data_IF_598072739380
#
_entry.id   IF_598072739380
#
_cell.length_a   1.000
_cell.length_b   1.000
_cell.length_c   1.000
_cell.angle_alpha   90.00
_cell.angle_beta   90.00
_cell.angle_gamma   90.00
#
_symmetry.space_group_name_H-M   'P 1'
#
loop_
_entity.id
_entity.type
_entity.pdbx_description
1 polymer ?
#
# COMPACT_ATOMS: atom_id res chain seq x y z
N UNK A 1 1.52 1.32 14.69
CA UNK A 1 2.42 0.43 14.24
C UNK A 1 3.85 0.78 15.36
N UNK A 2 4.04 -1.19 15.60
CA UNK A 2 5.33 -1.23 16.60
C UNK A 2 6.47 -0.68 16.22
N UNK A 3 7.44 -0.10 17.39
CA UNK A 3 8.70 0.66 16.30
C UNK A 3 9.64 -0.46 15.59
N UNK A 4 9.52 -1.70 15.74
CA UNK A 4 10.04 -2.55 14.34
C UNK A 4 9.74 -2.83 13.09
N UNK A 5 8.24 -2.02 12.90
CA UNK A 5 8.10 -2.31 11.47
C UNK A 5 7.44 -0.83 11.21
N UNK A 6 8.14 0.20 12.34
CA UNK A 6 8.13 2.03 11.54
C UNK A 6 9.00 2.24 10.86
N UNK A 7 8.15 2.94 9.61
CA UNK A 7 8.84 3.29 8.29
C UNK A 7 9.15 4.80 8.83
N UNK A 8 10.16 5.76 8.94
CA UNK A 8 10.11 7.12 9.20
C UNK A 8 9.30 8.36 8.56
N UNK A 9 9.08 8.12 6.67
CA UNK A 9 8.66 8.63 6.14
C UNK A 9 7.16 8.45 6.37
N UNK A 10 6.29 7.63 6.20
CA UNK A 10 5.40 7.35 6.90
C UNK A 10 4.74 7.84 8.05
N UNK A 11 5.80 7.17 8.85
CA UNK A 11 5.26 8.22 10.11
C UNK A 11 5.14 9.41 10.25
N UNK A 12 5.60 10.11 9.66
CA UNK A 12 6.18 11.77 9.49
C UNK A 12 5.00 12.36 9.02
N UNK A 13 4.15 11.25 7.45
CA UNK A 13 2.87 11.86 7.35
C UNK A 13 2.01 11.52 8.70
N UNK A 14 2.27 10.46 9.43
CA UNK A 14 0.91 10.17 10.13
C UNK A 14 1.43 10.89 11.90
N UNK A 15 1.87 11.40 12.05
CA UNK A 15 2.16 11.87 13.24
C UNK A 15 0.98 12.99 13.84
N UNK A 16 0.85 13.15 15.32
CA UNK A 16 -0.11 13.99 15.17
C UNK A 16 0.01 15.28 14.86
N UNK A 17 1.39 16.04 15.09
CA UNK A 17 2.20 17.43 14.27
C UNK A 17 1.23 17.62 12.49
N UNK A 18 1.55 16.59 12.28
CA UNK A 18 1.44 16.34 10.60
C UNK A 18 -0.27 16.54 10.26
N UNK A 19 -0.87 15.28 10.98
CA UNK A 19 -2.22 15.26 11.07
C UNK A 19 -3.07 17.09 11.71
N UNK A 20 -2.66 18.01 12.64
CA UNK A 20 -2.76 18.30 12.51
C UNK A 20 -2.37 19.96 11.74
N UNK A 21 -1.50 20.12 11.48
CA UNK A 21 -1.09 20.74 10.47
C UNK A 21 -1.87 20.44 9.07
N UNK A 22 -2.33 19.38 8.61
CA UNK A 22 -3.17 18.85 7.30
C UNK A 22 -4.56 19.38 7.83
N UNK A 23 -4.74 19.46 8.58
CA UNK A 23 -6.35 20.06 9.26
C UNK A 23 -6.06 21.67 9.28
N UNK A 24 -5.12 22.30 9.55
CA UNK A 24 -4.66 23.55 9.75
C UNK A 24 -4.76 24.17 7.91
N UNK A 25 -4.15 22.90 6.92
CA UNK A 25 -4.10 23.49 5.77
C UNK A 25 -5.50 23.24 5.37
N UNK A 26 -6.47 22.66 5.92
CA UNK A 26 -8.49 22.69 5.39
C UNK A 26 -8.68 23.63 5.57
N UNK A 27 -8.86 24.45 6.72
CA UNK A 27 -9.41 25.34 7.76
C UNK A 27 -8.62 26.87 6.90
N UNK A 28 -7.55 26.77 6.70
CA UNK A 28 -6.84 28.06 6.08
C UNK A 28 -7.38 28.14 4.39
N UNK A 29 -7.97 27.16 3.86
CA UNK A 29 -8.27 26.99 2.55
C UNK A 29 -9.71 27.01 2.74
N UNK A 30 -10.70 26.81 3.52
CA UNK A 30 -11.96 27.52 3.47
C UNK A 30 -11.70 28.95 4.36
N UNK A 31 -11.58 29.36 5.03
CA UNK A 31 -10.92 30.85 5.00
C UNK A 31 -10.68 31.95 4.34
N UNK A 32 -9.73 31.32 3.16
CA UNK A 32 -9.40 31.94 1.96
C UNK A 32 -10.65 32.43 1.55
N UNK A 33 -11.41 31.34 1.09
CA UNK A 33 -12.58 30.93 -0.03
C UNK A 33 -13.85 31.74 1.10
N UNK A 34 -13.78 31.83 1.85
CA UNK A 34 -14.71 32.46 2.59
C UNK A 34 -14.39 34.29 2.25
N UNK A 35 -13.63 34.81 2.76
CA UNK A 35 -13.04 36.23 2.67
C UNK A 35 -13.33 36.77 1.26
N UNK A 36 -13.34 35.50 0.29
CA UNK A 36 -13.63 36.17 -1.41
C UNK A 36 -14.72 36.06 -1.95
N UNK A 37 -15.76 34.71 -1.60
CA UNK A 37 -16.89 34.25 -1.84
C UNK A 37 -18.36 34.67 -1.61
N UNK A 38 -18.17 35.01 0.04
CA UNK A 38 -19.44 34.63 0.84
C UNK A 38 -19.63 36.57 1.07
N UNK A 39 -20.82 37.16 0.80
CA UNK A 39 -21.14 38.48 1.00
C UNK A 39 -21.77 38.23 2.18
N UNK A 40 -22.10 37.07 3.15
CA UNK A 40 -22.80 37.36 3.94
C UNK A 40 -21.85 37.10 5.13
N UNK A 41 -20.49 37.17 5.04
CA UNK A 41 -19.15 36.76 5.83
C UNK A 41 -18.61 38.31 5.96
N UNK A 42 -18.37 39.28 6.87
CA UNK A 42 -17.53 40.10 7.00
C UNK A 42 -16.11 39.57 7.19
N UNK A 43 -15.99 38.56 6.66
CA UNK A 43 -14.64 38.08 6.70
C UNK A 43 -13.45 39.05 5.66
N UNK A 44 -12.55 40.42 6.08
CA UNK A 44 -12.16 40.98 5.41
C UNK A 44 -10.25 40.31 5.27
N UNK A 45 -9.91 40.90 4.26
CA UNK A 45 -8.77 40.29 3.60
C UNK A 45 -7.60 40.58 4.77
N UNK A 46 -7.81 42.39 5.27
CA UNK A 46 -6.74 42.07 6.27
C UNK A 46 -7.24 41.34 7.81
N UNK A 47 -8.27 40.95 8.35
CA UNK A 47 -8.84 40.09 8.54
C UNK A 47 -7.95 38.81 8.90
N UNK A 48 -8.27 38.00 7.45
CA UNK A 48 -7.47 36.54 7.27
C UNK A 48 -6.02 37.03 7.24
N UNK A 49 -5.16 37.70 6.84
CA UNK A 49 -3.67 38.14 7.58
C UNK A 49 -3.65 38.40 8.49
N UNK A 50 -4.22 38.84 8.89
CA UNK A 50 -3.83 38.74 10.53
C UNK A 50 -4.18 37.16 10.87
N UNK A 51 -5.30 36.24 10.87
CA UNK A 51 -5.36 35.28 11.15
C UNK A 51 -4.03 34.00 10.47
N UNK A 52 -3.54 34.52 9.46
CA UNK A 52 -2.47 33.51 8.94
C UNK A 52 -0.82 33.85 9.67
N UNK A 53 -1.05 35.52 10.31
CA UNK A 53 0.18 35.64 10.77
C UNK A 53 0.34 35.00 11.88
N UNK A 54 -0.84 34.81 12.82
CA UNK A 54 -0.51 34.78 13.76
C UNK A 54 -1.66 32.94 14.13
N UNK A 55 -2.12 32.85 13.68
CA UNK A 55 -2.82 31.32 13.57
C UNK A 55 -0.99 30.10 13.70
N UNK A 56 -0.96 29.32 14.89
CA UNK A 56 -0.22 28.33 15.42
C UNK A 56 -0.74 26.61 15.82
N UNK A 57 0.21 25.67 15.76
CA UNK A 57 -0.55 24.66 16.05
C UNK A 57 0.49 24.16 17.46
N UNK A 58 -0.60 24.40 18.66
CA UNK A 58 0.10 23.98 20.29
C UNK A 58 -0.06 22.56 20.49
N UNK A 59 0.51 21.30 20.35
CA UNK A 59 0.27 19.93 20.06
C UNK A 59 0.06 19.95 22.11
N UNK A 60 0.77 20.12 23.21
CA UNK A 60 0.35 20.72 24.71
C UNK A 60 -0.77 20.86 25.11
N UNK A 61 -1.33 21.99 24.21
CA UNK A 61 -2.57 22.85 24.40
C UNK A 61 -3.38 22.00 23.74
N UNK A 62 -3.21 21.57 22.72
CA UNK A 62 -4.47 20.77 21.91
C UNK A 62 -4.77 19.33 22.94
N UNK A 63 -3.85 19.09 23.54
CA UNK A 63 -4.28 17.66 24.49
C UNK A 63 -4.60 18.01 25.67
N UNK A 64 -4.50 18.86 26.34
CA UNK A 64 -4.98 19.75 27.33
C UNK A 64 -6.22 20.02 27.03
N UNK A 65 -6.59 20.50 26.27
CA UNK A 65 -8.48 21.10 25.55
C UNK A 65 -8.64 19.44 25.28
N UNK A 66 -8.52 18.74 24.42
CA UNK A 66 -9.10 17.47 24.14
C UNK A 66 -9.56 16.43 25.46
N UNK A 67 -8.22 16.35 26.67
CA UNK A 67 -8.12 15.93 28.24
C UNK A 67 -9.54 16.13 28.35
N UNK A 68 -10.32 17.31 28.43
CA UNK A 68 -11.76 17.83 28.94
C UNK A 68 -12.52 18.06 28.08
N UNK A 69 -12.60 18.32 26.69
CA UNK A 69 -13.57 18.10 25.77
C UNK A 69 -14.28 16.63 25.01
N UNK A 70 -12.82 15.84 25.47
CA UNK A 70 -12.74 14.43 24.87
C UNK A 70 -13.63 14.51 23.45
N UNK A 71 -12.77 16.06 22.54
CA UNK A 71 -13.29 15.63 21.03
C UNK A 71 -12.10 16.58 20.78
N UNK A 72 -11.45 15.53 19.70
CA UNK A 72 -10.28 15.85 19.03
C UNK A 72 -10.21 17.24 18.38
N UNK A 73 -11.27 17.48 17.60
CA UNK A 73 -11.54 18.75 16.63
C UNK A 73 -12.31 19.71 16.93
N UNK A 74 -13.06 19.61 18.22
CA UNK A 74 -12.93 20.65 19.05
C UNK A 74 -12.07 21.60 19.76
N UNK A 75 -11.11 20.68 19.81
CA UNK A 75 -9.63 21.03 21.18
C UNK A 75 -8.79 21.64 19.96
N UNK A 76 -9.13 21.16 18.83
CA UNK A 76 -7.85 22.12 17.36
C UNK A 76 -8.73 23.31 17.03
N UNK A 77 -10.35 23.35 17.13
CA UNK A 77 -10.64 24.70 16.66
C UNK A 77 -10.32 25.64 17.80
N UNK A 78 -10.78 25.19 18.80
CA UNK A 78 -10.60 26.26 20.18
C UNK A 78 -8.78 26.64 20.05
N UNK A 79 -8.37 25.77 20.30
CA UNK A 79 -6.04 25.44 20.43
C UNK A 79 -5.73 27.06 18.90
N UNK A 80 -6.61 27.11 17.87
CA UNK A 80 -6.72 27.67 16.77
C UNK A 80 -7.15 29.35 17.05
N UNK A 81 -8.63 29.21 17.73
CA UNK A 81 -9.10 30.26 17.91
C UNK A 81 -8.06 31.47 19.04
N UNK A 82 -7.75 30.33 20.17
CA UNK A 82 -6.34 31.15 21.90
C UNK A 82 -5.24 31.45 20.86
N UNK A 83 -4.73 31.04 19.39
CA UNK A 83 -3.77 31.88 18.91
C UNK A 83 -3.82 32.89 18.28
N UNK A 84 -5.14 33.24 17.86
CA UNK A 84 -5.53 34.72 17.22
C UNK A 84 -6.18 35.42 17.69
N UNK A 85 -6.08 37.08 17.47
CA UNK A 85 -7.20 37.81 18.12
C UNK A 85 -8.21 37.54 17.94
N UNK A 86 -9.16 37.27 19.43
CA UNK A 86 -10.51 37.22 19.75
C UNK A 86 -11.72 37.75 18.16
N UNK A 87 -11.30 38.72 18.21
CA UNK A 87 -12.96 39.34 16.71
C UNK A 87 -12.25 38.93 15.73
N UNK A 88 -11.17 37.86 15.37
CA UNK A 88 -10.81 37.46 13.99
C UNK A 88 -10.82 35.68 13.60
N UNK A 89 -10.50 35.37 15.39
CA UNK A 89 -11.12 33.97 15.39
C UNK A 89 -12.48 33.22 15.27
N UNK A 90 -13.32 34.03 15.30
CA UNK A 90 -14.96 34.07 15.30
C UNK A 90 -14.86 32.91 14.01
N UNK A 91 -14.22 32.93 12.26
CA UNK A 91 -14.21 32.88 11.80
C UNK A 91 -13.94 31.40 11.32
N UNK A 92 -12.95 30.93 12.08
CA UNK A 92 -12.17 29.52 12.54
C UNK A 92 -13.36 28.55 12.81
N UNK A 93 -13.55 27.30 11.83
CA UNK A 93 -14.34 26.15 11.82
C UNK A 93 -16.17 26.66 11.14
N UNK A 94 -16.15 28.19 10.87
CA UNK A 94 -17.43 28.74 10.63
C UNK A 94 -18.10 27.66 9.62
N UNK A 95 -19.69 27.20 9.82
CA UNK A 95 -20.33 26.13 8.49
C UNK A 95 -19.81 25.30 8.33
N UNK A 96 -18.54 24.90 9.13
CA UNK A 96 -17.59 23.36 8.53
C UNK A 96 -18.34 22.01 10.02
N UNK A 97 -18.49 21.19 10.06
CA UNK A 97 -18.17 19.84 10.57
C UNK A 97 -16.99 19.19 10.57
N UNK A 98 -16.47 18.79 11.99
CA UNK A 98 -15.58 17.88 12.22
C UNK A 98 -14.95 16.90 10.89
N UNK A 99 -15.70 16.41 10.15
CA UNK A 99 -15.55 15.51 8.95
C UNK A 99 -15.27 16.31 7.77
N UNK A 100 -15.67 17.41 7.66
CA UNK A 100 -15.30 18.38 6.54
C UNK A 100 -13.36 18.87 6.87
N UNK A 101 -12.92 18.46 8.04
CA UNK A 101 -11.50 18.76 8.02
C UNK A 101 -10.70 17.31 8.29
N UNK A 102 -11.54 16.66 8.47
CA UNK A 102 -10.75 15.44 9.22
C UNK A 102 -10.80 14.77 7.80
N UNK A 103 -11.99 14.09 7.42
CA UNK A 103 -11.89 13.24 5.99
C UNK A 103 -11.47 14.04 4.44
N UNK A 104 -11.35 15.21 4.18
CA UNK A 104 -10.47 16.22 3.62
C UNK A 104 -9.30 16.57 4.20
N UNK A 105 -8.50 16.02 5.31
CA UNK A 105 -7.05 16.02 5.45
C UNK A 105 -6.91 14.74 5.46
N UNK A 106 -7.38 13.50 5.76
CA UNK A 106 -7.21 12.07 5.23
C UNK A 106 -7.14 12.09 3.84
N UNK A 107 -7.48 12.11 2.84
CA UNK A 107 -7.65 12.50 1.05
C UNK A 107 -5.78 12.57 0.98
N UNK A 108 -5.77 13.52 1.63
CA UNK A 108 -4.59 14.31 1.47
C UNK A 108 -3.64 13.68 2.08
N UNK A 109 -3.42 12.88 3.42
CA UNK A 109 -2.45 12.28 4.30
C UNK A 109 -2.89 10.62 3.01
N UNK A 110 -3.96 10.28 2.23
CA UNK A 110 -3.73 9.01 1.67
C UNK A 110 -3.01 9.44 0.47
N UNK A 111 -2.79 10.40 -0.08
CA UNK A 111 -1.77 10.61 -1.47
C UNK A 111 -0.52 10.83 -1.18
N UNK A 112 -0.50 11.35 -0.09
CA UNK A 112 0.94 11.56 0.20
C UNK A 112 1.16 9.99 0.95
N UNK A 113 1.16 9.38 1.42
CA UNK A 113 1.29 7.57 1.64
C UNK A 113 1.30 6.98 0.10
N UNK A 114 0.77 7.53 -0.73
CA UNK A 114 0.84 6.46 -2.03
C UNK A 114 1.71 7.37 -3.13
N UNK A 115 2.18 8.22 -2.35
CA UNK A 115 3.83 8.50 -2.97
C UNK A 115 4.83 8.05 -2.77
N UNK A 116 4.95 7.95 -1.33
CA UNK A 116 5.98 7.04 -0.76
C UNK A 116 5.96 5.27 -0.97
N UNK A 117 4.64 5.13 -1.32
CA UNK A 117 4.18 3.53 -1.51
C UNK A 117 5.39 3.53 -3.08
N UNK A 118 4.80 4.24 -4.22
CA UNK A 118 5.16 4.45 -5.41
C UNK A 118 6.29 4.28 -5.57
N UNK A 119 7.23 4.95 -5.14
CA UNK A 119 8.65 5.23 -4.79
C UNK A 119 9.56 4.13 -4.46
N UNK A 120 9.02 2.96 -3.37
CA UNK A 120 9.28 1.98 -2.92
C UNK A 120 9.05 0.74 -3.63
N UNK A 121 7.60 1.26 -4.68
CA UNK A 121 7.22 -0.12 -5.32
C UNK A 121 8.61 0.43 -6.94
N UNK A 122 8.72 1.35 -7.28
CA UNK A 122 10.05 1.58 -7.94
C UNK A 122 11.36 1.16 -7.77
N UNK A 123 11.82 1.06 -6.43
CA UNK A 123 12.99 0.62 -6.25
C UNK A 123 13.32 -0.89 -6.04
N UNK A 124 11.95 -1.57 -5.86
CA UNK A 124 11.85 -2.88 -6.05
C UNK A 124 12.13 -3.62 -7.04
N UNK A 125 11.15 -2.65 -8.19
CA UNK A 125 11.05 -3.03 -9.44
C UNK A 125 12.89 -2.21 -10.07
N UNK A 126 13.66 -1.89 -9.48
CA UNK A 126 14.63 -2.04 -10.02
C UNK A 126 15.82 -2.58 -9.61
N UNK A 127 15.47 -3.34 -8.60
CA UNK A 127 16.40 -4.42 -7.79
C UNK A 127 15.60 -5.62 -9.15
N UNK A 128 14.87 -5.83 -8.85
CA UNK A 128 14.06 -7.09 -10.29
C UNK A 128 14.38 -6.78 -11.69
N UNK A 129 14.74 -5.72 -11.81
CA UNK A 129 15.40 -5.04 -13.05
C UNK A 129 16.50 -5.59 -13.23
N UNK A 130 17.51 -5.41 -12.37
CA UNK A 130 19.24 -5.76 -12.12
C UNK A 130 19.02 -7.37 -12.09
N UNK A 131 18.72 -8.01 -11.68
CA UNK A 131 18.08 -9.71 -11.60
C UNK A 131 18.35 -10.13 -13.44
N UNK A 132 17.38 -9.71 -13.72
CA UNK A 132 17.40 -9.86 -15.44
C UNK A 132 18.26 -9.83 -16.13
N UNK A 133 19.02 -8.53 -15.68
CA UNK A 133 20.01 -8.36 -16.74
C UNK A 133 21.24 -9.13 -15.92
N UNK A 134 21.67 -9.91 -14.50
CA UNK A 134 22.89 -10.63 -14.11
C UNK A 134 22.81 -11.52 -15.24
N UNK A 135 24.39 -12.21 -16.01
CA UNK A 135 24.39 -13.13 -16.32
C UNK A 135 23.66 -14.18 -15.78
N UNK A 136 23.45 -14.39 -14.59
CA UNK A 136 23.10 -15.65 -13.80
C UNK A 136 21.75 -15.75 -14.36
N UNK A 137 20.82 -14.46 -15.09
CA UNK A 137 19.53 -14.90 -15.12
C UNK A 137 19.02 -15.79 -16.46
N UNK A 138 20.01 -16.00 -17.17
CA UNK A 138 20.29 -17.00 -18.83
C UNK A 138 20.19 -18.33 -17.90
N UNK A 139 20.54 -18.56 -17.01
CA UNK A 139 20.78 -20.05 -16.16
C UNK A 139 19.74 -20.73 -15.86
N UNK A 140 19.50 -22.03 -16.61
CA UNK A 140 18.11 -23.25 -16.31
C UNK A 140 18.00 -23.26 -14.84
N UNK A 141 16.42 -23.63 -14.81
CA UNK A 141 15.80 -23.40 -13.61
C UNK A 141 14.81 -24.57 -13.88
N UNK A 142 14.39 -25.44 -12.93
CA UNK A 142 13.27 -26.89 -13.32
C UNK A 142 12.04 -26.04 -12.59
N UNK A 143 11.05 -25.51 -13.28
CA UNK A 143 9.11 -25.36 -13.64
C UNK A 143 8.09 -26.36 -12.76
N UNK A 144 7.85 -26.13 -11.38
CA UNK A 144 7.23 -27.11 -10.85
C UNK A 144 5.28 -26.31 -11.25
N UNK A 145 4.69 -27.37 -11.63
CA UNK A 145 3.09 -27.06 -11.38
C UNK A 145 2.40 -28.52 -10.80
N UNK A 146 1.76 -27.66 -9.80
CA UNK A 146 1.29 -28.95 -8.91
C UNK A 146 2.07 -29.47 -8.19
N UNK A 147 3.50 -28.52 -7.54
CA UNK A 147 4.80 -29.52 -7.33
C UNK A 147 5.26 -30.65 -7.65
N UNK A 148 4.91 -30.30 -9.10
CA UNK A 148 5.51 -31.44 -9.69
C UNK A 148 6.57 -30.89 -11.15
N UNK A 149 7.78 -31.48 -11.57
CA UNK A 149 8.08 -31.53 -12.61
C UNK A 149 7.39 -30.86 -13.75
N UNK A 150 7.53 -30.05 -14.36
CA UNK A 150 7.60 -29.66 -15.56
C UNK A 150 7.55 -28.92 -17.06
N UNK A 151 8.59 -27.93 -16.77
CA UNK A 151 9.32 -27.17 -18.13
C UNK A 151 10.51 -27.00 -17.68
N UNK A 152 12.02 -27.10 -18.20
CA UNK A 152 13.17 -26.18 -18.33
C UNK A 152 12.97 -25.01 -18.16
N UNK A 153 12.90 -23.89 -17.40
CA UNK A 153 12.78 -22.44 -17.64
C UNK A 153 14.03 -22.04 -17.36
N UNK A 154 13.84 -20.57 -17.64
CA UNK A 154 15.26 -19.40 -17.04
C UNK A 154 14.99 -18.86 -16.05
N UNK A 155 15.88 -18.34 -14.60
CA UNK A 155 15.90 -17.75 -13.66
C UNK A 155 15.10 -16.04 -14.40
N UNK A 156 15.17 -15.58 -15.37
CA UNK A 156 14.85 -14.63 -16.48
C UNK A 156 13.00 -14.65 -16.34
N UNK A 157 12.84 -15.95 -17.24
CA UNK A 157 11.75 -15.99 -17.16
C UNK A 157 10.72 -15.98 -15.53
N UNK A 158 11.05 -16.38 -14.12
CA UNK A 158 11.06 -16.33 -13.62
C UNK A 158 10.76 -14.69 -12.76
N UNK A 159 11.70 -13.77 -12.70
CA UNK A 159 12.03 -12.82 -12.43
C UNK A 159 11.15 -11.34 -13.35
N UNK A 160 10.84 -12.15 -14.77
CA UNK A 160 9.75 -11.53 -15.96
C UNK A 160 8.19 -11.33 -15.39
N UNK A 161 7.88 -12.84 -14.60
CA UNK A 161 6.65 -13.09 -13.91
C UNK A 161 6.55 -12.16 -12.87
N UNK A 162 7.92 -11.96 -11.81
CA UNK A 162 7.55 -11.54 -10.49
C UNK A 162 7.59 -9.98 -10.54
N UNK A 163 8.25 -9.19 -12.06
CA UNK A 163 7.98 -7.96 -12.57
C UNK A 163 6.84 -7.36 -12.95
N UNK A 164 5.89 -8.54 -13.63
CA UNK A 164 5.01 -8.10 -14.52
C UNK A 164 3.98 -8.42 -13.33
N UNK A 165 4.10 -8.93 -12.22
CA UNK A 165 2.98 -9.04 -11.19
C UNK A 165 2.83 -7.38 -10.72
N UNK A 166 4.48 -7.40 -9.77
CA UNK A 166 4.52 -6.35 -9.47
C UNK A 166 4.36 -4.70 -10.30
N UNK A 167 4.43 -4.43 -11.25
CA UNK A 167 4.12 -3.75 -12.46
C UNK A 167 2.37 -3.38 -12.43
N UNK A 168 1.86 -4.69 -12.48
CA UNK A 168 0.40 -4.04 -12.43
C UNK A 168 -0.05 -3.41 -10.77
N UNK A 169 0.42 -4.16 -10.10
CA UNK A 169 0.56 -3.44 -8.63
C UNK A 169 1.03 -1.61 -8.35
N UNK A 170 2.09 -1.84 -9.13
CA UNK A 170 2.83 -0.46 -9.03
C UNK A 170 1.76 0.66 -10.33
N UNK A 171 0.98 0.26 -10.88
CA UNK A 171 -0.19 1.02 -12.08
C UNK A 171 -1.15 1.02 -11.30
N UNK A 172 -1.62 0.23 -10.20
CA UNK A 172 -3.11 0.31 -9.15
C UNK A 172 -2.29 1.27 -8.16
N UNK A 173 -1.15 1.45 -7.52
CA UNK A 173 -0.98 2.63 -6.56
C UNK A 173 -1.14 3.79 -7.65
N UNK A 174 -0.25 4.28 -8.49
CA UNK A 174 -0.57 5.29 -9.61
C UNK A 174 -2.18 5.91 -9.78
N UNK A 175 -3.15 5.08 -9.84
CA UNK A 175 -4.61 5.30 -10.38
C UNK A 175 -4.92 5.36 -8.81
N UNK A 176 -5.23 4.84 -8.08
CA UNK A 176 -5.56 5.15 -5.80
C UNK A 176 -4.86 6.55 -6.61
N UNK A 177 -3.88 7.06 -6.91
CA UNK A 177 -3.51 8.21 -6.28
C UNK A 177 -3.90 9.19 -6.93
N UNK A 178 -4.14 9.33 -8.07
CA UNK A 178 -5.33 10.27 -8.95
C UNK A 178 -6.57 9.93 -9.11
N UNK A 179 -7.27 9.27 -8.68
CA UNK A 179 -8.54 8.45 -8.50
C UNK A 179 -9.02 9.49 -6.82
N UNK A 180 -8.27 9.72 -5.83
CA UNK A 180 -8.15 10.30 -4.25
C UNK A 180 -7.93 11.90 -4.71
N UNK A 181 -9.10 12.67 -5.72
CA UNK A 181 -8.95 14.00 -5.89
C UNK A 181 -10.14 14.24 -5.29
N UNK A 182 -10.92 13.96 -4.33
CA UNK A 182 -12.39 14.73 -4.07
C UNK A 182 -12.08 14.56 -2.46
N UNK A 183 -12.80 15.74 -1.88
CA UNK A 183 -13.03 16.27 -0.63
C UNK A 183 -14.19 17.04 -0.60
N UNK A 184 -14.70 17.56 0.81
CA UNK A 184 -16.15 17.75 1.75
C UNK A 184 -15.41 19.14 2.14
N UNK A 185 -16.56 20.01 2.77
CA UNK A 185 -16.75 21.08 3.03
C UNK A 185 -17.75 21.47 3.39
N UNK A 186 -18.99 20.64 2.70
CA UNK A 186 -20.45 20.59 2.92
C UNK A 186 -21.25 20.76 4.03
N UNK A 187 -20.84 20.57 5.19
CA UNK A 187 -20.90 20.82 6.68
C UNK A 187 -21.65 19.33 7.04
N UNK A 188 -22.33 19.71 8.05
CA UNK A 188 -23.01 18.27 9.28
C UNK A 188 -24.02 17.49 8.22
N UNK A 189 -24.33 17.40 7.39
CA UNK A 189 -25.24 16.66 6.83
C UNK A 189 -25.30 16.82 5.65
N UNK A 190 -23.98 17.23 4.83
CA UNK A 190 -23.74 17.71 3.05
C UNK A 190 -24.82 18.39 2.79
N UNK A 191 -25.20 18.90 3.11
CA UNK A 191 -26.57 19.69 2.19
C UNK A 191 -26.09 21.43 2.39
N UNK A 192 -24.71 21.89 2.35
CA UNK A 192 -24.66 22.67 2.34
C UNK A 192 -25.07 24.11 3.15
N UNK A 193 -26.23 24.13 4.40
CA UNK A 193 -26.91 24.59 4.63
C UNK A 193 -26.18 26.19 5.51
N UNK A 194 -24.91 26.17 5.80
CA UNK A 194 -23.91 27.62 6.17
C UNK A 194 -22.62 27.98 4.96
N UNK A 195 -22.32 27.01 4.37
CA UNK A 195 -21.14 26.68 3.85
C UNK A 195 -22.07 26.39 2.14
N UNK A 196 -21.75 27.38 0.96
CA UNK A 196 -22.37 27.24 -0.26
C UNK A 196 -20.87 26.28 -0.84
N UNK A 197 -21.71 25.67 -2.43
CA UNK A 197 -20.75 25.10 -3.00
C UNK A 197 -20.24 25.54 -3.49
N UNK A 198 -20.15 27.03 -3.90
CA UNK A 198 -19.01 27.67 -4.49
C UNK A 198 -17.86 27.71 -3.72
N UNK A 199 -18.27 27.71 -2.54
CA UNK A 199 -17.16 28.32 -1.57
C UNK A 199 -16.64 27.32 -1.25
N UNK A 200 -17.00 25.50 -0.93
CA UNK A 200 -16.91 24.61 -1.08
C UNK A 200 -15.74 24.86 -2.07
N UNK A 201 -16.40 24.66 -3.36
CA UNK A 201 -15.16 24.35 -4.80
C UNK A 201 -13.82 25.09 -4.81
N UNK A 202 -13.94 26.53 -4.57
CA UNK A 202 -12.94 27.30 -4.52
C UNK A 202 -12.01 27.18 -3.09
N UNK A 203 -12.44 26.66 -2.18
CA UNK A 203 -11.41 25.70 -0.93
C UNK A 203 -10.57 24.60 -1.16
N UNK A 204 -11.61 24.01 -1.86
CA UNK A 204 -11.15 22.48 -2.37
C UNK A 204 -9.86 21.89 -3.63
N UNK A 205 -9.82 23.60 -4.14
CA UNK A 205 -9.23 23.96 -5.26
C UNK A 205 -8.05 24.26 -4.99
N UNK A 206 -7.93 25.11 -3.98
CA UNK A 206 -6.70 25.02 -3.75
C UNK A 206 -5.87 24.25 -2.90
N UNK A 207 -6.39 23.20 -2.46
CA UNK A 207 -5.77 21.88 -2.34
C UNK A 207 -5.77 20.48 -3.15
N UNK A 208 -6.11 21.18 -4.50
CA UNK A 208 -6.24 20.10 -5.44
C UNK A 208 -7.01 19.48 -5.56
N UNK A 209 -8.11 19.56 -4.68
CA UNK A 209 -9.37 18.80 -4.68
C UNK A 209 -10.73 19.31 -5.40
N UNK A 210 -11.64 18.53 -5.60
CA UNK A 210 -13.07 19.23 -5.97
C UNK A 210 -14.12 18.50 -4.99
N UNK A 211 -15.06 19.05 -5.08
CA UNK A 211 -16.59 18.62 -4.23
C UNK A 211 -16.84 17.09 -4.49
N UNK A 212 -17.07 16.26 -3.59
CA UNK A 212 -17.70 15.37 -3.38
C UNK A 212 -19.33 15.33 -2.56
N UNK A 213 -20.25 14.79 -3.53
CA UNK A 213 -21.82 14.86 -3.27
C UNK A 213 -21.61 13.70 -2.14
N UNK A 214 -21.50 13.69 -1.09
CA UNK A 214 -21.90 13.21 0.28
C UNK A 214 -22.40 13.41 1.88
N UNK A 215 -22.90 12.88 2.71
CA UNK A 215 -23.62 12.98 3.93
C UNK A 215 -22.61 13.51 4.89
N UNK A 216 -22.68 13.87 5.79
CA UNK A 216 -22.05 14.06 7.12
C UNK A 216 -20.46 13.57 6.80
N UNK A 217 -20.21 12.43 5.92
CA UNK A 217 -18.88 12.22 5.89
C UNK A 217 -18.93 11.73 4.50
N UNK A 218 -17.74 11.88 3.83
CA UNK A 218 -16.90 10.96 2.59
C UNK A 218 -17.22 9.34 2.67
N UNK A 219 -17.98 9.22 1.85
CA UNK A 219 -18.56 7.32 1.44
C UNK A 219 -17.28 6.20 1.66
N UNK A 220 -17.19 5.68 2.37
CA UNK A 220 -16.07 5.00 2.95
C UNK A 220 -15.31 4.15 1.70
N UNK A 221 -16.41 3.77 1.15
CA UNK A 221 -16.25 2.87 -0.48
C UNK A 221 -15.05 3.86 -1.08
N UNK A 222 -14.96 4.99 -1.10
CA UNK A 222 -13.91 6.06 -1.45
C UNK A 222 -12.78 5.90 -1.37
N UNK A 223 -11.98 5.25 -0.27
CA UNK A 223 -10.98 5.25 0.80
C UNK A 223 -10.63 3.35 0.06
N UNK A 224 -11.55 2.92 -0.37
CA UNK A 224 -11.22 1.74 -1.09
C UNK A 224 -10.01 1.14 -1.90
N UNK A 225 -10.21 2.40 -2.50
CA UNK A 225 -8.97 2.38 -4.13
C UNK A 225 -7.30 2.65 -3.30
N UNK A 226 -7.69 3.34 -2.15
CA UNK A 226 -6.16 3.53 -1.17
C UNK A 226 -5.72 2.08 -0.82
N UNK A 227 -6.97 1.26 -0.08
CA UNK A 227 -6.63 -0.11 0.17
C UNK A 227 -6.65 -0.92 -0.64
N UNK A 228 -7.13 -0.78 -1.84
CA UNK A 228 -6.66 -2.12 -2.67
C UNK A 228 -6.04 -1.96 -4.15
N UNK A 229 -5.18 -1.15 -3.88
CA UNK A 229 -3.75 -0.36 -4.32
C UNK A 229 -2.82 -0.61 -3.61
N UNK A 230 -2.96 -0.67 -2.34
CA UNK A 230 -2.07 -1.24 -1.10
C UNK A 230 -2.25 -3.33 -1.21
N UNK A 231 -3.25 -3.61 -1.61
CA UNK A 231 -3.55 -5.18 -1.76
C UNK A 231 -2.81 -5.61 -2.42
N UNK A 232 -2.86 -5.04 -3.67
CA UNK A 232 -2.53 -5.58 -5.15
C UNK A 232 -0.55 -5.56 -4.54
N UNK A 233 0.04 -4.55 -4.03
CA UNK A 233 1.76 -4.48 -3.57
C UNK A 233 1.82 -5.74 -2.70
N UNK A 234 0.72 -5.75 -1.69
CA UNK A 234 1.18 -6.54 -0.34
C UNK A 234 1.18 -8.10 -1.09
N UNK A 235 0.11 -8.63 -2.36
CA UNK A 235 0.13 -10.01 -2.85
C UNK A 235 1.03 -10.22 -4.13
N UNK A 236 1.76 -9.32 -4.29
CA UNK A 236 2.63 -9.27 -5.55
C UNK A 236 4.53 -9.20 -4.84
N UNK A 237 3.96 -9.00 -3.84
CA UNK A 237 5.35 -8.89 -2.94
C UNK A 237 5.68 -10.56 -1.73
N UNK A 238 4.50 -10.40 -1.36
CA UNK A 238 3.88 -11.94 -1.01
C UNK A 238 4.30 -13.04 -2.27
N UNK A 239 3.93 -12.66 -2.84
CA UNK A 239 4.18 -13.83 -4.05
C UNK A 239 5.38 -14.07 -4.21
N UNK A 240 6.13 -13.06 -4.57
CA UNK A 240 7.65 -13.27 -4.65
C UNK A 240 8.55 -13.94 -3.53
N UNK A 241 8.27 -13.35 -2.56
CA UNK A 241 8.72 -14.21 -1.11
C UNK A 241 8.49 -15.41 -1.33
N UNK A 242 7.13 -16.02 -0.79
CA UNK A 242 6.48 -17.00 -1.11
C UNK A 242 7.42 -18.02 -2.18
N UNK A 243 7.51 -17.64 -3.15
CA UNK A 243 8.32 -18.44 -4.91
C UNK A 243 9.50 -18.23 -3.75
N UNK A 244 10.66 -17.40 -3.53
CA UNK A 244 11.98 -17.73 -2.77
C UNK A 244 11.93 -18.50 -1.71
N UNK A 245 10.63 -18.40 -0.61
CA UNK A 245 11.26 -19.70 0.30
C UNK A 245 10.73 -21.17 -0.66
N UNK A 246 9.84 -21.29 -1.44
CA UNK A 246 9.81 -22.55 -1.96
C UNK A 246 11.28 -22.99 -3.02
N UNK A 247 11.79 -22.17 -3.27
CA UNK A 247 13.29 -22.41 -3.96
C UNK A 247 14.16 -22.71 -2.81
N UNK A 248 14.07 -21.99 -1.39
CA UNK A 248 14.83 -22.64 -0.74
C UNK A 248 14.68 -23.70 0.23
N UNK A 249 13.60 -24.47 -0.03
CA UNK A 249 13.57 -25.77 0.75
C UNK A 249 14.52 -26.96 0.47
N UNK A 250 14.97 -27.67 1.75
CA UNK A 250 15.95 -28.31 1.60
C UNK A 250 15.64 -29.58 0.69
N UNK A 251 16.51 -29.86 -0.39
CA UNK A 251 16.01 -30.84 -1.29
C UNK A 251 16.03 -30.16 -2.45
N UNK A 252 15.36 -29.07 -2.77
CA UNK A 252 15.42 -27.85 -3.74
C UNK A 252 16.28 -26.76 -3.98
N UNK A 253 16.70 -25.99 -2.96
CA UNK A 253 17.88 -25.35 -2.63
C UNK A 253 18.59 -24.52 -4.22
N UNK A 254 17.94 -23.89 -4.98
CA UNK A 254 17.54 -23.59 -6.29
C UNK A 254 17.77 -22.14 -5.83
N UNK A 255 17.44 -21.31 -4.99
CA UNK A 255 17.22 -19.75 -4.33
C UNK A 255 17.42 -19.45 -3.44
N UNK A 256 17.79 -18.76 -2.65
CA UNK A 256 17.65 -18.21 -0.83
C UNK A 256 18.02 -16.94 -1.04
N UNK A 257 17.28 -16.20 0.36
CA UNK A 257 17.46 -15.05 0.71
C UNK A 257 18.53 -14.82 1.26
N UNK A 258 19.60 -14.17 0.79
CA UNK A 258 21.05 -13.56 1.76
C UNK A 258 21.31 -14.00 3.20
N UNK A 259 21.98 -14.50 3.44
CA UNK A 259 22.44 -14.36 4.98
C UNK A 259 23.86 -14.33 5.15
N UNK A 260 24.13 -12.96 5.75
CA UNK A 260 24.82 -12.00 6.11
C UNK A 260 25.93 -12.97 7.23
N UNK A 261 27.21 -12.31 7.03
CA UNK A 261 28.07 -12.98 7.93
C UNK A 261 27.77 -12.59 9.91
N UNK A 262 28.02 -13.50 10.49
CA UNK A 262 28.00 -13.45 11.95
C UNK A 262 26.05 -13.23 12.09
N UNK A 263 25.18 -13.56 11.18
CA UNK A 263 23.85 -13.68 11.31
C UNK A 263 23.48 -15.09 12.01
N UNK A 264 22.59 -15.49 12.57
CA UNK A 264 22.36 -16.71 13.26
C UNK A 264 21.15 -16.93 12.66
N UNK A 265 20.85 -18.36 12.12
CA UNK A 265 19.15 -18.80 11.59
C UNK A 265 18.50 -19.22 12.63
N UNK A 266 19.07 -20.17 12.72
CA UNK A 266 18.42 -21.14 14.44
C UNK A 266 19.39 -21.25 15.62
N UNK A 267 18.45 -21.20 16.51
CA UNK A 267 19.14 -21.13 18.03
C UNK A 267 19.45 -22.82 18.57
N UNK A 268 18.70 -23.50 17.80
CA UNK A 268 18.57 -24.73 18.56
C UNK A 268 19.82 -25.88 17.21
N UNK A 269 19.86 -25.51 16.03
CA UNK A 269 20.83 -25.71 14.66
C UNK A 269 21.62 -24.83 13.93
N UNK A 270 22.75 -24.48 14.41
CA UNK A 270 23.82 -23.64 14.66
C UNK A 270 24.13 -23.21 12.31
N UNK A 271 24.02 -24.36 12.12
CA UNK A 271 24.04 -24.26 10.42
C UNK A 271 22.52 -24.08 10.02
N UNK A 272 21.32 -24.06 10.24
CA UNK A 272 20.02 -23.76 9.94
C UNK A 272 20.00 -22.84 9.34
N UNK A 273 19.67 -22.05 8.09
CA UNK A 273 19.41 -21.08 7.31
C UNK A 273 18.53 -20.78 7.26
N UNK A 274 17.23 -20.50 8.17
CA UNK A 274 16.26 -20.27 8.33
C UNK A 274 15.64 -18.85 6.96
N UNK A 275 14.81 -19.27 6.27
CA UNK A 275 14.16 -17.81 5.24
C UNK A 275 13.57 -16.51 6.01
N UNK A 276 13.90 -15.98 7.16
CA UNK A 276 13.71 -15.46 8.26
C UNK A 276 12.69 -13.83 7.55
N UNK A 277 13.41 -13.52 6.51
CA UNK A 277 13.10 -12.19 6.14
C UNK A 277 11.67 -12.56 4.93
N UNK A 278 11.68 -13.55 4.06
CA UNK A 278 10.57 -13.64 3.51
C UNK A 278 9.19 -14.46 4.34
N UNK A 279 9.44 -14.89 5.27
CA UNK A 279 8.75 -15.52 5.82
C UNK A 279 8.20 -14.10 6.99
N UNK A 280 8.68 -13.42 7.13
CA UNK A 280 8.22 -11.95 8.00
C UNK A 280 7.13 -11.14 7.05
N UNK A 281 7.86 -11.31 5.59
CA UNK A 281 6.90 -10.61 4.93
C UNK A 281 5.27 -11.11 4.28
N UNK A 282 5.58 -12.59 4.46
CA UNK A 282 4.57 -13.67 3.91
C UNK A 282 3.41 -13.25 5.81
N UNK A 283 3.70 -12.75 6.80
CA UNK A 283 3.28 -13.31 8.27
C UNK A 283 2.64 -11.72 8.28
N UNK A 284 3.73 -10.28 7.75
CA UNK A 284 2.72 -8.91 7.71
C UNK A 284 1.71 -8.93 6.42
N UNK A 285 2.07 -9.90 5.34
CA UNK A 285 0.63 -9.47 4.65
C UNK A 285 -0.34 -10.50 4.74
N UNK A 286 -0.37 -11.27 5.96
CA UNK A 286 -1.56 -11.85 6.67
C UNK A 286 -2.46 -10.57 7.22
N UNK A 287 -1.74 -10.23 8.36
CA UNK A 287 -2.10 -9.00 8.59
C UNK A 287 -2.92 -8.18 7.99
N UNK A 288 -2.48 -7.36 7.09
CA UNK A 288 -2.26 -6.43 6.08
C UNK A 288 -4.10 -6.89 5.60
N UNK A 289 -3.99 -8.30 5.10
CA UNK A 289 -5.50 -8.73 4.72
C UNK A 289 -6.84 -8.21 5.67
N UNK A 290 -6.12 -8.64 6.80
CA UNK A 290 -7.24 -8.33 7.80
C UNK A 290 -7.90 -6.29 7.97
N UNK A 291 -6.50 -5.66 7.69
CA UNK A 291 -7.02 -4.31 7.65
C UNK A 291 -8.15 -4.07 6.61
N UNK A 292 -8.03 -4.59 5.04
CA UNK A 292 -8.42 -4.11 4.05
C UNK A 292 -10.06 -5.12 4.15
N UNK A 293 -10.31 -6.76 4.92
CA UNK A 293 -11.50 -6.84 5.26
C UNK A 293 -12.21 -5.62 6.39
N UNK A 294 -11.42 -5.18 7.40
CA UNK A 294 -12.07 -3.76 8.32
C UNK A 294 -12.41 -2.67 7.43
N UNK A 295 -11.66 -2.72 6.53
CA UNK A 295 -11.70 -1.28 5.29
C UNK A 295 -12.95 -1.13 4.51
N UNK A 296 -13.39 -3.14 4.31
CA UNK A 296 -14.51 -2.99 3.61
C UNK A 296 -15.68 -2.80 4.47
N UNK A 297 -16.01 -3.73 5.82
CA UNK A 297 -16.94 -3.13 6.55
C UNK A 297 -17.15 -1.95 7.10
N UNK A 298 -16.20 -0.87 7.01
CA UNK A 298 -15.95 0.43 7.00
C UNK A 298 -17.09 0.76 6.27
N UNK A 299 -17.15 0.49 5.18
CA UNK A 299 -18.08 0.99 4.05
C UNK A 299 -19.59 1.10 4.61
N UNK A 300 -20.15 0.38 5.49
CA UNK A 300 -21.62 0.17 6.14
C UNK A 300 -21.68 1.50 6.99
N UNK A 301 -22.02 2.29 7.14
CA UNK A 301 -22.33 3.60 7.88
C UNK A 301 -24.18 3.60 8.49
N UNK A 302 -24.51 4.00 9.25
CA UNK A 302 -25.84 4.18 9.69
C UNK A 302 -26.42 5.59 9.09
N UNK A 303 -27.48 5.46 8.30
CA UNK A 303 -28.02 6.89 7.36
C UNK A 303 -26.89 7.64 7.45
N UNK A 304 -26.63 9.04 7.51
CA UNK A 304 -25.82 10.02 6.94
C UNK A 304 -24.28 10.20 7.91
N UNK A 305 -24.29 9.27 9.29
CA UNK A 305 -23.27 8.68 9.88
C UNK A 305 -23.38 8.14 11.16
N UNK A 306 -22.50 6.98 11.38
CA UNK A 306 -22.15 6.41 13.24
C UNK A 306 -21.06 6.49 12.62
N UNK A 307 -20.32 6.82 13.98
CA UNK A 307 -18.86 6.82 14.27
C UNK A 307 -18.01 5.90 14.54
N UNK A 308 -18.82 4.37 14.23
CA UNK A 308 -18.35 2.68 14.33
C UNK A 308 -16.60 2.83 13.23
N UNK A 309 -16.90 3.42 12.12
CA UNK A 309 -15.66 3.58 11.33
C UNK A 309 -14.47 4.03 12.20
N UNK A 310 -14.81 5.57 12.89
CA UNK A 310 -13.46 6.22 13.08
C UNK A 310 -12.60 5.14 13.80
N UNK A 311 -12.77 4.38 15.13
CA UNK A 311 -11.94 3.80 16.00
C UNK A 311 -10.59 2.67 14.82
N UNK A 312 -11.51 1.98 14.14
CA UNK A 312 -10.74 0.97 13.12
C UNK A 312 -9.63 1.71 12.29
N UNK A 313 -9.87 3.22 11.52
CA UNK A 313 -9.51 3.96 10.48
C UNK A 313 -8.31 4.57 11.35
N UNK A 314 -8.29 5.06 12.47
CA UNK A 314 -7.33 5.41 13.67
C UNK A 314 -6.17 4.26 13.75
N UNK A 315 -6.45 2.82 13.07
CA UNK A 315 -5.10 1.98 12.96
C UNK A 315 -4.93 1.84 11.70
N UNK A 316 -5.86 1.21 10.75
CA UNK A 316 -5.98 0.96 9.77
C UNK A 316 -5.02 1.59 8.52
N UNK A 317 -5.46 2.68 8.22
CA UNK A 317 -4.98 4.19 7.35
C UNK A 317 -3.53 4.11 7.59
N UNK A 318 -3.02 4.37 8.39
CA UNK A 318 -1.48 4.51 8.57
C UNK A 318 -0.33 3.20 9.18
N UNK A 319 -1.38 2.05 9.59
CA UNK A 319 -0.68 0.94 9.73
C UNK A 319 -0.11 -0.37 8.48
N UNK A 320 -1.73 0.30 7.41
CA UNK A 320 -1.48 -0.33 6.16
C UNK A 320 -0.34 0.39 5.18
N UNK A 321 0.28 1.72 5.71
CA UNK A 321 1.36 2.17 4.51
C UNK A 321 2.37 1.94 5.45
N UNK A 322 2.83 1.44 6.29
CA UNK A 322 3.98 0.81 7.62
C UNK A 322 4.19 -0.14 6.73
N UNK A 323 2.91 -1.45 7.10
CA UNK A 323 2.80 -2.64 6.41
C UNK A 323 4.33 -2.62 5.20
N UNK A 324 2.95 -1.94 4.21
CA UNK A 324 3.30 -2.27 2.58
C UNK A 324 5.03 -1.33 2.44
N UNK A 325 5.31 0.03 2.83
CA UNK A 325 6.56 0.15 2.70
C UNK A 325 7.71 -0.50 3.28
N UNK A 326 7.01 -1.40 4.86
CA UNK A 326 8.05 -1.83 5.37
C UNK A 326 8.26 -3.66 4.68
N UNK A 327 7.51 -4.27 4.25
CA UNK A 327 7.86 -5.45 3.23
C UNK A 327 8.04 -4.63 1.83
N UNK A 328 8.15 -3.77 1.22
CA UNK A 328 8.81 -3.22 -0.06
C UNK A 328 9.82 -3.16 0.11
N UNK A 329 10.35 -2.14 1.43
CA UNK A 329 12.11 -2.54 1.74
C UNK A 329 12.71 -3.41 2.11
N UNK A 330 12.30 -4.37 2.83
CA UNK A 330 12.17 -5.82 3.28
C UNK A 330 12.68 -6.54 2.03
N UNK A 331 11.61 -6.65 0.96
CA UNK A 331 11.90 -7.35 0.26
C UNK A 331 13.24 -6.68 -1.19
N UNK A 332 12.95 -5.70 -1.39
CA UNK A 332 14.10 -4.74 -2.00
C UNK A 332 15.86 -5.25 -1.66
N UNK A 333 16.03 -5.34 -0.33
CA UNK A 333 17.19 -5.98 0.22
C UNK A 333 17.36 -7.12 0.25
N UNK A 334 16.60 -8.39 -0.07
CA UNK A 334 16.30 -9.60 -0.07
C UNK A 334 16.35 -9.65 -1.76
N UNK A 335 16.26 -8.74 -3.05
CA UNK A 335 16.42 -8.96 -4.05
C UNK A 335 18.02 -8.46 -4.49
N UNK A 336 18.52 -7.31 -3.63
CA UNK A 336 19.94 -7.38 -4.20
C UNK A 336 20.88 -8.03 -3.89
N UNK A 337 20.83 -8.92 -2.79
CA UNK A 337 22.03 -9.74 -2.41
C UNK A 337 21.32 -11.30 -2.80
N UNK A 338 20.49 -11.34 -3.36
CA UNK A 338 19.72 -12.83 -3.81
C UNK A 338 20.57 -14.03 -4.14
N UNK A 339 20.37 -14.97 -3.54
CA UNK A 339 21.42 -15.92 -3.57
C UNK A 339 20.69 -16.80 -4.85
N UNK A 340 21.36 -17.16 -5.85
CA UNK A 340 20.91 -18.01 -6.97
C UNK A 340 21.81 -18.91 -7.17
N UNK A 341 21.30 -20.09 -6.81
CA UNK A 341 22.26 -21.72 -6.92
C UNK A 341 22.28 -22.16 -8.27
N UNK A 342 23.22 -21.96 -8.94
CA UNK A 342 23.32 -22.34 -10.34
C UNK A 342 23.14 -23.77 -11.00
N UNK A 343 24.44 -24.55 -10.32
CA UNK A 343 24.86 -25.25 -10.33
C UNK A 343 24.27 -26.52 -9.86
N UNK A 344 23.05 -26.29 -8.58
CA UNK A 344 22.06 -26.96 -7.78
C UNK A 344 20.87 -27.17 -8.78
N UNK A 345 20.09 -25.68 -8.99
CA UNK A 345 19.23 -25.97 -10.34
C UNK A 345 19.33 -26.50 -11.45
N UNK A 346 20.36 -26.69 -12.41
CA UNK A 346 20.88 -27.26 -13.80
C UNK A 346 20.57 -28.81 -13.00
N UNK A 347 21.49 -29.25 -11.80
CA UNK A 347 21.17 -30.58 -11.45
C UNK A 347 20.09 -30.92 -11.38
N UNK A 348 19.11 -30.34 -10.53
CA UNK A 348 17.34 -30.46 -10.04
C UNK A 348 17.02 -30.48 -11.69
N UNK A 349 17.41 -29.82 -12.77
CA UNK A 349 17.00 -29.67 -13.88
C UNK A 349 17.17 -30.89 -14.95
N UNK A 350 18.43 -31.57 -14.36
CA UNK A 350 18.87 -32.76 -15.17
C UNK A 350 18.53 -34.14 -14.98
N UNK A 351 18.17 -34.42 -13.25
CA UNK A 351 17.14 -35.47 -12.96
C UNK A 351 15.77 -35.62 -13.67
N UNK A 352 15.29 -34.46 -13.68
CA UNK A 352 13.71 -34.57 -14.37
C UNK A 352 13.33 -34.22 -16.31
N UNK A 353 14.97 -34.48 -16.53
CA UNK A 353 15.11 -34.04 -18.45
C UNK A 353 14.11 -34.67 -18.93
N UNK A 354 14.11 -36.62 -18.98
CA UNK A 354 13.69 -37.55 -19.27
C UNK A 354 12.05 -36.67 -19.29
N UNK A 355 11.19 -36.43 -17.63
CA UNK A 355 10.20 -36.07 -17.38
C UNK A 355 9.65 -34.97 -18.53
N UNK A 356 10.46 -34.04 -18.45
CA UNK A 356 10.32 -32.80 -19.05
C UNK A 356 9.90 -32.81 -20.49
N UNK A 357 10.32 -33.79 -21.15
CA UNK A 357 10.72 -34.02 -22.53
C UNK A 357 9.19 -34.80 -23.17
N UNK A 358 8.29 -35.43 -21.95
CA UNK A 358 7.15 -36.08 -22.55
C UNK A 358 6.28 -35.48 -23.45
N UNK A 359 5.91 -33.82 -23.63
CA UNK A 359 5.22 -33.50 -24.53
C UNK A 359 5.89 -32.74 -26.09
N UNK A 360 7.48 -33.08 -25.59
CA UNK A 360 8.01 -33.11 -27.08
C UNK A 360 7.81 -34.09 -27.53
N UNK A 361 7.72 -35.38 -27.34
CA UNK A 361 7.71 -36.70 -27.57
C UNK A 361 6.33 -36.82 -28.03
N UNK A 362 5.25 -36.38 -27.18
CA UNK A 362 3.96 -36.64 -28.18
C UNK A 362 3.49 -35.26 -28.90
N UNK A 363 4.23 -34.15 -28.82
CA UNK A 363 4.05 -33.20 -29.89
C UNK A 363 4.31 -33.46 -31.79
N UNK A 364 5.85 -34.45 -31.33
CA UNK A 364 6.55 -34.89 -32.79
C UNK A 364 5.50 -36.15 -33.11
N UNK A 365 4.77 -37.00 -32.37
CA UNK A 365 4.66 -37.91 -32.79
C UNK A 365 2.99 -37.19 -33.45
N UNK A 366 2.13 -36.24 -33.18
CA UNK A 366 1.14 -35.50 -33.56
C UNK A 366 1.76 -34.86 -35.11
N UNK A 367 2.67 -34.41 -34.96
CA UNK A 367 3.56 -33.68 -36.46
C UNK A 367 3.77 -35.03 -37.41
N UNK A 368 3.60 -35.96 -37.04
CA UNK A 368 3.98 -37.50 -37.83
C UNK A 368 2.77 -38.20 -38.25
N UNK A 369 1.26 -37.35 -37.71
CA UNK A 369 0.04 -37.72 -38.27
C UNK A 369 -0.86 -38.71 -37.48
N UNK A 370 0.10 -38.79 -35.95
CA UNK A 370 -0.85 -39.77 -35.08
C UNK A 370 -2.44 -39.15 -34.56
N UNK A 371 -2.78 -39.62 -33.86
CA UNK A 371 -4.14 -39.26 -33.19
C UNK A 371 -3.65 -38.80 -31.71
N UNK A 372 -3.59 -37.39 -31.76
CA UNK A 372 -3.29 -36.87 -29.91
C UNK A 372 -3.20 -37.78 -28.52
N UNK A 373 -4.69 -39.05 -28.69
CA UNK A 373 -4.46 -39.71 -27.40
C UNK A 373 -3.64 -40.51 -27.44
N UNK A 374 -3.45 -41.37 -29.29
CA UNK A 374 -1.95 -42.31 -29.41
C UNK A 374 -1.18 -41.60 -28.94
N UNK A 375 -0.94 -40.17 -29.42
CA UNK A 375 0.32 -39.77 -29.12
C UNK A 375 1.03 -39.24 -27.06
N UNK A 376 -0.12 -39.25 -27.21
CA UNK A 376 -0.37 -39.14 -25.61
C UNK A 376 -0.23 -40.45 -24.98
N UNK A 377 -0.69 -41.66 -25.06
CA UNK A 377 -0.53 -42.96 -24.23
C UNK A 377 0.54 -43.47 -24.54
N UNK A 378 1.25 -43.59 -25.83
CA UNK A 378 2.55 -43.99 -26.19
C UNK A 378 3.66 -42.98 -25.54
N UNK A 379 3.42 -41.55 -25.48
CA UNK A 379 4.69 -40.96 -24.75
C UNK A 379 4.64 -41.13 -23.05
N UNK A 380 3.28 -41.32 -22.65
CA UNK A 380 3.43 -41.59 -21.07
C UNK A 380 3.70 -43.22 -20.78
N UNK A 381 3.58 -43.61 -21.66
CA UNK A 381 4.40 -45.42 -21.64
C UNK A 381 5.50 -45.15 -21.88
N UNK A 382 6.63 -44.26 -22.59
CA UNK A 382 7.98 -43.95 -22.79
C UNK A 382 8.57 -43.40 -21.32
N UNK A 383 7.94 -42.64 -20.74
CA UNK A 383 8.39 -41.66 -19.89
C UNK A 383 8.75 -42.97 -18.53
N UNK A 384 7.58 -43.94 -18.34
CA UNK A 384 7.54 -44.05 -17.52
C UNK A 384 8.50 -45.68 -17.35
N UNK A 385 8.32 -46.01 -18.07
CA UNK A 385 9.77 -46.86 -18.44
C UNK A 385 10.73 -46.47 -18.10
N UNK A 386 11.52 -45.27 -18.87
CA UNK A 386 12.50 -44.48 -18.08
C UNK A 386 12.93 -44.74 -17.37
N UNK A 387 12.15 -44.36 -16.12
CA UNK A 387 11.96 -43.99 -14.73
C UNK A 387 11.95 -44.84 -13.85
N UNK A 388 11.42 -46.12 -13.88
CA UNK A 388 11.96 -47.19 -13.05
C UNK A 388 12.99 -48.40 -13.77
#
# INVERSE_FOLDING_TARGET
MIPRYKVQEIHDIWKTENKLNTWLKVELAHLESLARNMTDVTLSVDELNIIKENISIDIDRWKEIESETRHDVQAFVQMLEESVPHTSGRWIHYGLTSSDVIDTSLVLMCKESLTIIERYCADTLFYLTNLIKSDKSSNKILSRTHGKAAEVQTYRQVFTRWIAGLRRAFDAVRLAKTSLKYGKLSGPSGNHTTNCLMNEANALRTLSLYPMTCSQIIPRDYFLDYFYAILKVVLAVEKIAYDIRIYSIDGVNEMSEPFKKGQKGSSAMPHKKNPILTENICGLSRLYKSYMHTAIENCLTLLERDISHSAAERIIFKDSAHIVCFILKRLSNVLKDLNINEDIAEQNAAIFENMTSSQDIMNDRIKEGFSRKFSHDVSQNEIEKNNF
#
